data_IF_015455910850
#
_entry.id   IF_015455910850
#
_cell.length_a   1.000
_cell.length_b   1.000
_cell.length_c   1.000
_cell.angle_alpha   90.00
_cell.angle_beta   90.00
_cell.angle_gamma   90.00
#
_symmetry.space_group_name_H-M   'P 1'
#
loop_
_entity.id
_entity.type
_entity.pdbx_description
1 polymer ?
#
# COMPACT_ATOMS: atom_id res chain seq x y z
N UNK A 1 11.38 8.64 26.23
CA UNK A 1 9.83 7.71 25.63
C UNK A 1 9.64 8.49 24.38
N UNK A 2 8.56 7.08 23.72
CA UNK A 2 7.57 7.44 22.49
C UNK A 2 6.83 8.58 22.55
N UNK A 3 7.08 9.63 21.66
CA UNK A 3 5.79 10.51 21.85
C UNK A 3 4.86 10.28 20.88
N UNK A 4 3.36 9.87 21.59
CA UNK A 4 2.09 9.54 20.57
C UNK A 4 1.87 11.03 20.34
N UNK A 5 1.56 10.81 19.21
CA UNK A 5 0.89 11.81 18.64
C UNK A 5 -0.69 11.06 18.32
N UNK A 6 -1.46 11.80 19.52
CA UNK A 6 -2.60 11.67 19.52
C UNK A 6 -3.78 12.63 18.42
N UNK A 7 -3.00 12.23 17.28
CA UNK A 7 -4.23 12.95 16.14
C UNK A 7 -5.38 11.80 15.58
N UNK A 8 -7.15 12.34 16.50
CA UNK A 8 -7.92 11.90 15.69
C UNK A 8 -8.28 12.91 14.93
N UNK A 9 -7.97 12.85 13.60
CA UNK A 9 -8.74 13.90 12.53
C UNK A 9 -10.33 13.50 12.64
N UNK A 10 -11.10 13.61 13.43
CA UNK A 10 -12.95 13.38 13.24
C UNK A 10 -13.59 14.14 12.52
N UNK A 11 -13.54 14.17 11.11
CA UNK A 11 -14.29 14.72 10.14
C UNK A 11 -14.81 13.72 9.10
N UNK A 12 -14.09 12.44 8.71
CA UNK A 12 -15.14 11.57 7.60
C UNK A 12 -14.35 10.44 8.40
N UNK A 13 -15.34 9.29 8.27
CA UNK A 13 -14.27 7.88 8.25
C UNK A 13 -14.34 7.38 6.69
N UNK A 14 -13.01 6.87 6.52
CA UNK A 14 -12.39 6.99 5.37
C UNK A 14 -12.99 5.58 4.51
N UNK A 15 -13.19 5.60 3.56
CA UNK A 15 -13.81 3.64 2.82
C UNK A 15 -12.59 2.71 3.15
N UNK A 16 -12.04 3.35 3.69
CA UNK A 16 -11.02 2.00 3.94
C UNK A 16 -11.56 1.55 4.75
N UNK A 17 -11.58 2.40 5.81
CA UNK A 17 -12.15 1.70 7.38
C UNK A 17 -13.63 0.51 6.97
N UNK A 18 -14.31 1.03 6.62
CA UNK A 18 -15.60 0.41 6.22
C UNK A 18 -15.13 -0.88 6.28
N UNK A 19 -14.30 -0.95 4.55
CA UNK A 19 -13.98 -2.10 4.47
C UNK A 19 -12.88 -3.08 5.32
N UNK A 20 -11.78 -2.17 6.60
CA UNK A 20 -10.98 -2.86 6.97
C UNK A 20 -12.56 -3.39 8.74
N UNK A 21 -13.80 -2.81 8.48
CA UNK A 21 -14.73 -3.23 9.52
C UNK A 21 -15.05 -4.88 9.10
N UNK A 22 -15.68 -4.83 7.93
CA UNK A 22 -15.87 -6.33 7.09
C UNK A 22 -14.96 -7.34 6.95
N UNK A 23 -13.80 -7.34 7.76
CA UNK A 23 -12.88 -8.52 8.01
C UNK A 23 -12.53 -8.67 9.72
N UNK A 24 -12.21 -10.27 9.52
CA UNK A 24 -11.80 -10.55 10.82
C UNK A 24 -10.67 -10.06 11.98
N UNK A 25 -10.91 -10.10 12.92
CA UNK A 25 -9.67 -9.13 14.22
C UNK A 25 -8.26 -9.94 13.87
N UNK A 26 -7.56 -8.80 13.42
CA UNK A 26 -5.70 -9.42 12.81
C UNK A 26 -5.95 -10.73 11.59
N UNK A 27 -6.99 -10.12 10.68
CA UNK A 27 -6.74 -10.78 9.65
C UNK A 27 -5.95 -10.22 8.27
N UNK A 28 -6.02 -8.77 8.30
CA UNK A 28 -5.20 -7.79 7.32
C UNK A 28 -3.97 -7.36 7.71
N UNK A 29 -3.17 -7.49 6.45
CA UNK A 29 -1.84 -7.11 6.21
C UNK A 29 -2.07 -5.56 5.84
N UNK A 30 -1.57 -4.56 7.22
CA UNK A 30 -1.14 -3.55 6.81
C UNK A 30 0.16 -3.50 6.24
N UNK A 31 0.23 -2.57 4.77
CA UNK A 31 1.74 -2.55 4.65
C UNK A 31 2.09 -0.90 4.10
N UNK A 32 3.04 -0.20 5.04
CA UNK A 32 3.98 0.94 4.71
C UNK A 32 5.03 0.99 4.65
N UNK A 33 5.71 1.81 3.30
CA UNK A 33 7.29 2.00 3.79
C UNK A 33 7.32 4.03 3.82
N UNK A 34 5.97 4.46 4.57
CA UNK A 34 6.65 5.71 5.04
C UNK A 34 6.63 6.75 3.65
N UNK A 35 6.81 7.88 3.86
CA UNK A 35 7.47 8.74 3.26
C UNK A 35 8.20 8.55 2.42
N UNK A 36 9.56 8.21 3.07
CA UNK A 36 11.03 8.36 2.51
C UNK A 36 11.40 7.37 1.79
N UNK A 37 11.31 5.88 2.24
CA UNK A 37 11.34 4.79 1.53
C UNK A 37 10.92 4.43 0.06
N UNK A 38 11.63 3.82 -0.86
CA UNK A 38 11.55 3.70 -2.57
C UNK A 38 11.60 2.28 -2.48
N UNK A 39 10.79 1.57 -3.41
CA UNK A 39 11.14 0.12 -3.45
C UNK A 39 11.32 0.10 -5.00
N UNK A 40 12.41 -0.71 -4.86
CA UNK A 40 13.12 -1.16 -6.53
C UNK A 40 11.97 -1.27 -7.60
N UNK A 41 11.92 -1.46 -8.48
CA UNK A 41 11.15 -2.38 -9.65
C UNK A 41 10.86 -4.05 -9.05
N UNK A 42 12.02 -4.51 -8.82
CA UNK A 42 12.31 -6.12 -8.35
C UNK A 42 11.88 -5.83 -6.71
N UNK A 43 11.91 -5.35 -5.80
CA UNK A 43 11.32 -5.50 -4.78
C UNK A 43 9.80 -5.32 -4.85
N UNK A 44 9.60 -4.28 -5.77
CA UNK A 44 8.02 -3.72 -6.14
C UNK A 44 7.58 -5.69 -6.46
N UNK A 45 7.65 -5.83 -7.56
CA UNK A 45 7.43 -7.08 -8.33
C UNK A 45 7.23 -8.43 -7.45
N UNK A 46 8.67 -8.63 -6.28
CA UNK A 46 8.67 -9.92 -5.30
C UNK A 46 7.32 -9.67 -4.41
N UNK A 47 7.25 -8.27 -3.78
CA UNK A 47 6.14 -7.86 -2.93
C UNK A 47 4.46 -8.56 -3.51
N UNK A 48 4.62 -7.76 -4.57
CA UNK A 48 3.09 -8.13 -5.55
C UNK A 48 2.86 -9.81 -5.77
N UNK A 49 3.87 -10.59 -5.86
CA UNK A 49 3.96 -11.92 -6.31
C UNK A 49 3.90 -12.51 -4.39
N UNK A 50 4.89 -11.91 -3.70
CA UNK A 50 3.78 -12.40 -2.10
C UNK A 50 2.66 -12.28 -1.02
N UNK A 51 2.18 -11.34 -1.98
CA UNK A 51 0.65 -10.83 -1.30
C UNK A 51 -0.43 -11.79 -2.06
N UNK A 52 -0.35 -11.91 -3.32
CA UNK A 52 -0.88 -12.93 -4.29
C UNK A 52 -0.87 -14.65 -3.46
N UNK A 53 0.76 -14.71 -3.10
CA UNK A 53 0.51 -16.13 -2.52
C UNK A 53 0.27 -16.41 -0.96
N UNK A 54 0.09 -14.99 -0.34
CA UNK A 54 0.30 -15.44 0.97
C UNK A 54 -1.84 -15.52 0.91
N UNK A 55 -2.70 -15.29 0.20
CA UNK A 55 -4.30 -15.30 0.34
C UNK A 55 -4.95 -14.48 1.39
N UNK A 56 -4.04 -13.64 1.85
CA UNK A 56 -4.59 -12.67 3.28
C UNK A 56 -5.27 -11.42 2.48
N UNK A 57 -6.23 -10.68 3.15
CA UNK A 57 -6.52 -9.79 2.85
C UNK A 57 -5.65 -8.89 3.25
N UNK A 58 -5.06 -7.40 2.43
CA UNK A 58 -4.03 -6.80 2.98
C UNK A 58 -4.71 -5.32 2.40
N UNK A 59 -3.74 -3.96 2.96
CA UNK A 59 -4.22 -2.77 2.78
C UNK A 59 -2.79 -2.76 2.86
N UNK A 60 -2.56 -1.75 1.55
CA UNK A 60 -1.46 -1.20 1.04
C UNK A 60 -1.47 0.14 0.70
N UNK A 61 -0.80 0.69 1.12
CA UNK A 61 -0.16 2.14 1.09
C UNK A 61 0.94 3.14 -0.13
N UNK A 62 0.38 2.98 -1.44
CA UNK A 62 1.39 3.50 -2.14
C UNK A 62 1.27 5.14 -2.03
N UNK A 63 2.47 5.46 -2.60
CA UNK A 63 2.62 6.88 -2.35
C UNK A 63 3.00 7.46 -3.66
N UNK A 64 2.74 8.52 -4.06
CA UNK A 64 2.84 9.44 -5.25
C UNK A 64 4.09 9.81 -4.40
N UNK A 65 5.07 9.95 -5.20
CA UNK A 65 6.64 10.91 -5.20
C UNK A 65 7.03 11.67 -6.26
N UNK A 66 6.04 12.56 -6.37
CA UNK A 66 6.29 13.66 -6.99
C UNK A 66 7.31 14.72 -7.18
N UNK A 67 8.70 13.98 -6.77
CA UNK A 67 9.80 14.53 -6.92
C UNK A 67 11.23 14.33 -7.63
N UNK A 68 11.54 13.03 -8.01
CA UNK A 68 12.53 12.69 -8.86
C UNK A 68 12.29 12.38 -10.39
N UNK A 69 13.16 12.80 -11.13
CA UNK A 69 13.04 13.10 -12.58
C UNK A 69 13.61 11.66 -13.14
N UNK A 70 12.30 11.46 -12.96
CA UNK A 70 12.50 9.65 -13.94
C UNK A 70 11.18 9.13 -14.61
N UNK A 71 10.47 9.88 -15.36
CA UNK A 71 9.23 9.77 -15.83
C UNK A 71 9.02 8.34 -16.40
N UNK A 72 10.30 7.84 -16.62
CA UNK A 72 10.78 6.25 -17.07
C UNK A 72 10.22 5.19 -16.12
N UNK A 73 10.84 5.39 -14.87
CA UNK A 73 10.64 4.53 -14.09
C UNK A 73 9.37 4.72 -12.98
N UNK A 74 8.45 5.53 -13.04
CA UNK A 74 7.40 5.58 -12.69
C UNK A 74 5.90 4.93 -13.49
N UNK A 75 6.12 5.39 -14.85
CA UNK A 75 4.91 4.45 -15.36
C UNK A 75 5.40 2.98 -15.34
N UNK A 76 6.78 2.26 -14.78
CA UNK A 76 6.89 1.46 -14.86
C UNK A 76 6.27 0.72 -13.46
N UNK A 77 6.03 1.47 -12.44
CA UNK A 77 5.55 1.31 -11.60
C UNK A 77 4.06 1.26 -11.54
N UNK A 78 3.71 1.90 -12.19
CA UNK A 78 2.04 2.53 -12.84
C UNK A 78 1.41 0.76 -13.25
N UNK A 79 2.50 0.58 -14.28
CA UNK A 79 1.64 -0.53 -15.15
C UNK A 79 2.27 -2.08 -14.17
N UNK A 80 3.31 -2.35 -13.24
CA UNK A 80 3.49 -3.08 -12.80
C UNK A 80 1.51 -3.32 -10.72
N UNK A 81 1.85 -2.17 -10.81
CA UNK A 81 0.71 -2.55 -10.05
C UNK A 81 -0.77 -2.37 -10.26
N UNK A 82 -1.08 -1.91 -11.50
CA UNK A 82 -2.18 -2.09 -12.27
C UNK A 82 -2.18 -3.54 -12.83
N UNK A 83 -1.50 -3.99 -13.17
CA UNK A 83 -1.21 -5.61 -13.76
C UNK A 83 -1.33 -6.65 -12.62
N UNK A 84 -0.83 -6.10 -11.47
CA UNK A 84 -1.05 -6.85 -10.08
C UNK A 84 -2.22 -7.05 -9.55
N UNK A 85 -3.16 -5.51 -9.48
CA UNK A 85 -4.23 -5.62 -9.02
C UNK A 85 -5.36 -5.94 -10.19
N UNK A 86 -5.37 -6.50 -11.32
CA UNK A 86 -6.47 -7.18 -12.30
C UNK A 86 -5.62 -8.81 -12.16
N UNK A 87 -4.78 -9.36 -11.67
CA UNK A 87 -4.81 -10.61 -11.17
C UNK A 87 -5.69 -10.99 -10.14
N UNK A 88 -5.62 -10.01 -9.42
CA UNK A 88 -6.66 -10.15 -7.77
C UNK A 88 -8.24 -9.83 -8.18
N UNK A 89 -8.26 -9.21 -8.88
CA UNK A 89 -9.51 -9.47 -9.62
C UNK A 89 -10.69 -10.73 -10.26
#
# INVERSE_FOLDING_TARGET
GPLITSRTDSGTRGRYLEWLDTKADSSVLYISFGTLAVLSKKQLVELCKALIKSRRPFLWVITDKSHRSKEDEEEKEEEIIKSFREELD
#
